data_IF_926898093016
#
_entry.id   IF_926898093016
#
_cell.length_a   1.000
_cell.length_b   1.000
_cell.length_c   1.000
_cell.angle_alpha   90.00
_cell.angle_beta   90.00
_cell.angle_gamma   90.00
#
_symmetry.space_group_name_H-M   'P 1'
#
loop_
_entity.id
_entity.type
_entity.pdbx_description
1 polymer ?
#
# COMPACT_ATOMS: atom_id res chain seq x y z
N UNK A 1 -2.27 13.90 -0.08
CA UNK A 1 -2.35 14.95 0.55
C UNK A 1 -3.23 15.93 0.22
N UNK A 2 -4.03 16.92 0.01
CA UNK A 2 -4.71 17.76 -0.01
C UNK A 2 -4.07 19.24 -0.44
N UNK A 3 -2.46 18.91 -0.10
CA UNK A 3 -1.24 20.00 -0.02
C UNK A 3 -0.43 19.78 -0.74
N UNK A 4 -0.39 18.44 -1.63
CA UNK A 4 1.04 17.82 -2.53
C UNK A 4 1.01 19.14 -3.71
N UNK A 5 -0.06 20.02 -4.14
CA UNK A 5 0.43 21.05 -5.03
C UNK A 5 1.02 22.80 -4.20
N UNK A 6 2.66 22.25 -4.50
CA UNK A 6 2.35 23.66 -4.46
C UNK A 6 2.38 24.98 -5.71
N UNK A 7 2.81 26.08 -4.94
CA UNK A 7 2.56 27.37 -6.32
C UNK A 7 3.38 26.73 -8.08
N UNK A 8 3.94 26.33 -7.92
CA UNK A 8 4.96 25.97 -9.37
C UNK A 8 4.28 24.56 -9.88
N UNK A 9 3.28 23.90 -9.42
CA UNK A 9 2.96 22.65 -10.17
C UNK A 9 3.44 21.35 -9.60
N UNK A 10 4.70 21.62 -8.89
CA UNK A 10 5.39 20.41 -8.26
C UNK A 10 4.65 19.57 -7.56
N UNK A 11 4.20 18.49 -7.02
CA UNK A 11 3.58 17.49 -6.56
C UNK A 11 5.09 17.73 -4.90
N UNK A 12 4.83 17.79 -3.66
CA UNK A 12 5.00 17.65 -2.47
C UNK A 12 5.07 16.07 -2.05
N UNK A 13 5.69 15.64 -1.80
CA UNK A 13 5.57 14.05 -0.53
C UNK A 13 4.73 14.76 0.69
N UNK A 14 3.39 13.71 1.12
CA UNK A 14 2.67 14.44 2.15
C UNK A 14 3.36 14.31 3.35
N UNK A 15 3.01 15.45 3.82
CA UNK A 15 3.58 15.71 5.19
C UNK A 15 3.02 15.22 6.69
N UNK A 16 3.56 14.50 7.76
CA UNK A 16 3.08 13.55 8.36
C UNK A 16 2.09 14.41 8.97
N UNK A 17 1.95 15.92 9.72
CA UNK A 17 1.37 16.89 9.41
C UNK A 17 0.49 17.75 9.15
N UNK A 18 -0.88 17.71 9.20
CA UNK A 18 -1.87 18.44 8.31
C UNK A 18 -2.32 17.56 7.10
N UNK A 19 -1.09 16.60 6.48
CA UNK A 19 -1.67 16.34 5.10
C UNK A 19 -3.09 15.06 5.72
N UNK A 20 -4.14 15.13 4.65
CA UNK A 20 -4.84 14.14 5.32
C UNK A 20 -5.24 13.06 4.20
N UNK A 21 -5.29 11.90 5.24
CA UNK A 21 -5.43 10.68 4.69
C UNK A 21 -6.72 10.69 3.67
N UNK A 22 -6.56 10.53 2.15
CA UNK A 22 -7.53 10.47 1.22
C UNK A 22 -8.54 9.67 0.98
N UNK A 23 -7.08 8.47 1.19
CA UNK A 23 -7.90 7.04 0.73
C UNK A 23 -7.12 6.18 1.14
N UNK A 24 -7.20 4.83 1.32
CA UNK A 24 -6.99 3.72 1.33
C UNK A 24 -7.45 2.34 0.85
N UNK A 25 -6.51 2.21 -0.17
CA UNK A 25 -7.01 0.83 -1.08
C UNK A 25 -6.00 -0.53 -0.35
N UNK A 26 -7.09 -1.50 -0.37
CA UNK A 26 -6.42 -2.79 0.21
C UNK A 26 -6.88 -3.78 -0.65
N UNK A 27 -6.38 -4.92 -0.85
CA UNK A 27 -6.49 -6.02 -1.60
C UNK A 27 -6.24 -7.09 -0.95
N UNK A 28 -7.24 -7.82 -0.78
CA UNK A 28 -7.66 -9.21 -0.18
C UNK A 28 -7.29 -10.72 -1.01
N UNK A 29 -6.69 -11.57 -0.93
CA UNK A 29 -6.25 -12.86 -2.08
C UNK A 29 -6.03 -13.85 -1.17
N UNK A 30 -6.38 -15.31 -1.36
CA UNK A 30 -6.58 -16.36 -0.57
C UNK A 30 -4.87 -16.80 -0.75
N UNK A 31 -4.15 -17.47 -0.24
CA UNK A 31 -2.99 -17.97 -0.51
C UNK A 31 -3.07 -19.06 -1.78
N UNK A 32 -2.58 -19.20 -2.69
CA UNK A 32 -2.92 -20.01 -4.17
C UNK A 32 -3.98 -19.64 -5.15
N UNK A 33 -4.99 -18.56 -5.02
CA UNK A 33 -5.50 -18.46 -5.58
C UNK A 33 -4.55 -17.29 -7.01
N UNK A 34 -5.08 -17.19 -8.26
CA UNK A 34 -4.53 -15.81 -9.00
C UNK A 34 -5.48 -14.78 -8.65
N UNK A 35 -6.76 -14.46 -8.56
CA UNK A 35 -7.26 -13.37 -8.57
C UNK A 35 -7.92 -13.11 -7.11
N UNK A 36 -7.53 -11.85 -6.70
CA UNK A 36 -8.47 -11.57 -5.19
C UNK A 36 -9.56 -11.94 -5.17
N UNK A 37 -9.88 -11.94 -4.25
CA UNK A 37 -11.66 -11.88 -3.48
C UNK A 37 -12.19 -11.04 -3.06
N UNK A 38 -11.29 -9.99 -2.59
CA UNK A 38 -11.83 -8.59 -2.17
C UNK A 38 -11.22 -7.27 -2.81
N UNK A 39 -11.19 -6.70 -3.75
CA UNK A 39 -10.50 -5.29 -3.32
C UNK A 39 -11.59 -4.01 -2.64
N UNK A 40 -10.87 -3.86 -1.65
CA UNK A 40 -11.47 -2.66 -1.14
C UNK A 40 -10.84 -1.35 -0.91
N UNK A 41 -11.63 -0.07 -1.08
CA UNK A 41 -11.36 1.04 -1.06
C UNK A 41 -11.60 1.79 -0.31
N UNK A 42 -10.95 3.01 0.72
CA UNK A 42 -12.53 3.35 1.62
C UNK A 42 -11.38 5.08 1.48
N UNK A 43 -12.20 5.97 1.69
CA UNK A 43 -12.24 7.02 0.57
C UNK A 43 -12.82 8.21 1.84
N UNK A 44 -11.99 9.63 1.75
CA UNK A 44 -12.83 10.54 2.70
C UNK A 44 -13.24 10.81 1.52
N UNK A 45 -14.70 11.87 1.99
CA UNK A 45 -15.93 12.11 0.84
C UNK A 45 -16.53 11.49 -0.21
N UNK A 46 -16.18 11.76 -1.28
CA UNK A 46 -16.72 10.85 -2.15
C UNK A 46 -15.67 10.31 -3.76
N UNK A 47 -16.27 9.36 -4.01
CA UNK A 47 -15.27 8.69 -5.12
C UNK A 47 -15.89 8.24 -5.85
N UNK A 48 -16.00 8.29 -7.40
CA UNK A 48 -16.53 7.64 -8.64
C UNK A 48 -16.66 5.84 -8.44
N UNK A 49 -17.95 5.14 -8.39
CA UNK A 49 -17.41 4.34 -8.64
C UNK A 49 -16.66 3.02 -9.19
N UNK A 50 -16.18 1.93 -8.66
CA UNK A 50 -14.59 1.68 -9.72
C UNK A 50 -15.52 0.41 -10.19
N UNK A 51 -15.50 0.15 -11.65
CA UNK A 51 -16.14 -0.29 -12.75
C UNK A 51 -15.47 -2.08 -12.46
N UNK A 52 -15.22 -2.58 -11.41
CA UNK A 52 -14.05 -3.65 -11.87
C UNK A 52 -15.04 -5.14 -10.46
N UNK A 53 -15.08 -5.95 -10.72
CA UNK A 53 -15.75 -7.32 -9.83
C UNK A 53 -15.03 -7.17 -8.21
N UNK A 54 -15.38 -7.85 -7.58
CA UNK A 54 -15.04 -7.79 -6.00
C UNK A 54 -14.50 -6.95 -5.61
N UNK A 55 -14.70 -5.43 -6.07
CA UNK A 55 -14.59 -4.22 -5.71
C UNK A 55 -15.32 -3.56 -4.97
N UNK A 56 -15.41 -3.33 -3.73
CA UNK A 56 -16.34 -2.35 -2.61
C UNK A 56 -15.78 -0.70 -1.96
N UNK A 57 -15.91 0.49 -3.08
CA UNK A 57 -15.76 1.43 -1.61
C UNK A 57 -16.77 1.95 -1.28
N UNK A 58 -16.05 2.80 0.09
CA UNK A 58 -16.26 3.01 1.17
C UNK A 58 -16.17 4.44 1.32
N UNK A 59 -17.17 5.13 1.49
CA UNK A 59 -16.81 6.81 1.64
C UNK A 59 -17.45 7.48 3.45
N UNK A 60 -16.29 7.87 3.71
CA UNK A 60 -16.80 8.62 5.00
C UNK A 60 -16.53 9.92 5.01
N UNK A 61 -17.11 10.90 5.66
CA UNK A 61 -17.15 12.35 5.64
C UNK A 61 -15.81 12.99 7.01
N UNK A 62 -15.48 12.11 7.41
CA UNK A 62 -14.07 12.75 8.40
C UNK A 62 -13.11 11.65 7.82
N UNK A 63 -11.67 12.10 8.48
CA UNK A 63 -10.57 11.28 8.52
C UNK A 63 -10.31 10.10 9.27
N UNK A 64 -10.74 10.90 10.66
CA UNK A 64 -11.12 9.65 11.44
C UNK A 64 -11.57 8.13 11.16
N UNK A 65 -13.00 8.47 10.98
CA UNK A 65 -13.71 7.22 10.12
C UNK A 65 -13.07 6.15 9.25
N UNK A 66 -12.47 7.16 8.49
CA UNK A 66 -11.57 6.24 7.20
C UNK A 66 -10.49 5.61 7.70
N UNK A 67 -9.55 6.03 8.75
CA UNK A 67 -8.88 5.45 9.41
C UNK A 67 -9.40 4.44 10.42
N UNK A 68 -10.52 4.08 11.04
CA UNK A 68 -10.80 3.29 11.79
C UNK A 68 -11.88 2.24 10.94
N UNK A 69 -12.07 2.69 9.87
CA UNK A 69 -13.27 1.84 8.88
C UNK A 69 -12.14 0.72 8.57
N UNK A 70 -10.26 0.92 7.95
CA UNK A 70 -9.34 0.48 7.88
C UNK A 70 -9.18 -0.38 8.74
N UNK A 71 -8.72 -0.11 10.40
CA UNK A 71 -8.72 -0.93 10.98
C UNK A 71 -10.00 -1.62 10.92
N UNK A 72 -10.90 -1.32 10.95
CA UNK A 72 -12.04 -2.56 11.64
C UNK A 72 -12.19 -3.68 10.01
N UNK A 73 -11.91 -3.16 8.98
CA UNK A 73 -11.19 -4.25 7.65
C UNK A 73 -10.61 -5.16 7.97
N UNK A 74 -9.50 -4.73 8.35
CA UNK A 74 -8.73 -5.56 8.84
C UNK A 74 -8.81 -6.47 9.86
N UNK A 75 -9.71 -6.41 11.03
CA UNK A 75 -10.12 -7.20 11.70
C UNK A 75 -11.38 -8.01 11.28
N UNK A 76 -12.21 -7.24 10.52
CA UNK A 76 -13.45 -7.88 9.73
C UNK A 76 -12.23 -9.25 8.13
N UNK A 77 -11.90 -8.86 7.58
CA UNK A 77 -10.75 -9.65 6.63
C UNK A 77 -9.65 -10.76 7.16
N UNK A 78 -9.43 -10.12 8.73
CA UNK A 78 -8.63 -11.06 9.15
C UNK A 78 -7.47 -11.61 8.45
N UNK A 79 -6.30 -11.07 8.04
CA UNK A 79 -5.45 -11.34 7.21
C UNK A 79 -4.54 -12.50 7.86
N UNK A 80 -3.64 -12.94 7.65
CA UNK A 80 -2.24 -13.65 7.81
C UNK A 80 -1.07 -13.01 7.74
N UNK A 81 -1.32 -12.17 6.84
CA UNK A 81 -0.05 -11.84 6.42
C UNK A 81 -0.25 -10.37 5.41
N UNK A 82 -0.19 -8.96 5.92
CA UNK A 82 0.22 -8.01 5.48
C UNK A 82 0.85 -7.01 4.49
N UNK A 83 0.88 -7.38 3.05
CA UNK A 83 2.27 -6.85 2.23
C UNK A 83 1.93 -5.56 1.62
N UNK A 84 3.19 -4.97 1.55
CA UNK A 84 3.28 -3.48 0.91
C UNK A 84 4.16 -2.98 0.64
N UNK A 85 4.55 -1.93 -0.12
CA UNK A 85 5.88 -1.47 -0.95
C UNK A 85 6.01 -0.15 -0.02
N UNK A 86 7.11 -0.07 0.80
CA UNK A 86 7.62 1.13 1.69
C UNK A 86 7.05 1.15 3.54
N UNK A 87 6.01 0.16 3.38
CA UNK A 87 4.80 1.01 4.32
C UNK A 87 5.77 0.91 5.63
N UNK A 88 6.80 0.08 5.56
CA UNK A 88 7.30 0.36 7.04
C UNK A 88 8.87 1.92 7.19
N UNK A 89 8.36 2.16 5.81
CA UNK A 89 9.04 3.66 5.83
C UNK A 89 8.44 4.89 5.63
N UNK A 90 6.72 4.58 4.97
CA UNK A 90 6.19 5.79 5.32
C UNK A 90 4.84 5.33 5.79
N UNK A 91 3.79 4.85 5.48
CA UNK A 91 2.40 4.43 5.28
C UNK A 91 2.25 4.15 7.12
N UNK A 92 2.60 3.02 7.91
CA UNK A 92 2.03 3.14 9.21
C UNK A 92 2.67 4.42 9.89
N UNK A 93 4.10 5.12 9.75
CA UNK A 93 4.17 6.15 10.36
C UNK A 93 3.23 7.54 9.56
N UNK A 94 2.84 7.44 8.79
CA UNK A 94 1.67 8.14 8.25
C UNK A 94 0.47 8.37 8.79
N UNK A 95 0.12 7.06 8.67
CA UNK A 95 -1.32 6.43 9.35
C UNK A 95 -1.62 6.89 11.01
N UNK A 96 -0.20 6.55 11.38
CA UNK A 96 -0.09 6.71 12.80
C UNK A 96 -0.43 8.20 13.46
N UNK A 97 0.45 8.95 12.80
CA UNK A 97 0.38 10.84 13.27
C UNK A 97 -0.83 11.02 12.79
N UNK A 98 -2.02 11.14 11.72
CA UNK A 98 -2.92 11.02 11.53
C UNK A 98 -4.02 10.45 12.56
N UNK A 99 -3.57 9.08 13.04
CA UNK A 99 -4.67 8.29 14.24
C UNK A 99 -4.58 9.71 15.59
N UNK A 100 -2.77 10.32 15.76
CA UNK A 100 -2.63 11.35 17.14
C UNK A 100 -3.46 12.70 16.54
N UNK A 101 -3.52 13.21 15.66
CA UNK A 101 -4.18 14.27 15.51
C UNK A 101 -5.66 14.22 14.99
N UNK A 102 -6.31 12.73 14.91
CA UNK A 102 -7.84 12.88 14.60
C UNK A 102 -8.12 12.33 15.94
N UNK A 103 -7.22 12.27 17.58
CA UNK A 103 -7.35 11.83 18.59
C UNK A 103 -8.61 10.17 18.35
N UNK A 104 -7.85 9.45 17.86
CA UNK A 104 -7.81 7.90 17.70
C UNK A 104 -7.20 6.76 17.68
N UNK A 105 -6.00 7.20 18.41
CA UNK A 105 -4.57 6.27 18.74
C UNK A 105 -5.21 4.93 19.08
N UNK A 106 -5.85 4.66 20.01
CA UNK A 106 -6.39 2.74 21.12
C UNK A 106 -7.20 2.79 19.78
N UNK A 107 -8.27 3.31 19.51
CA UNK A 107 -8.64 3.00 18.26
C UNK A 107 -7.91 1.72 16.77
N UNK A 108 -7.50 3.34 16.55
CA UNK A 108 -6.86 2.29 15.33
C UNK A 108 -5.32 1.42 15.61
N UNK A 109 -4.63 1.57 17.18
CA UNK A 109 -3.90 0.41 16.98
C UNK A 109 -4.68 -0.78 17.34
N UNK A 110 -6.08 -1.13 17.48
CA UNK A 110 -6.08 -2.43 17.58
C UNK A 110 -6.60 -3.44 16.71
N UNK A 111 -5.25 -3.14 15.80
CA UNK A 111 -4.79 -4.37 14.61
C UNK A 111 -4.49 -5.71 14.96
N UNK A 112 -4.00 -6.19 16.22
CA UNK A 112 -3.66 -7.44 16.90
C UNK A 112 -4.55 -8.46 16.59
N UNK A 113 -4.39 -9.75 16.40
CA UNK A 113 -5.76 -10.92 16.54
C UNK A 113 -5.63 -11.11 18.08
N UNK A 114 -5.03 -10.83 19.12
CA UNK A 114 -5.28 -10.73 20.59
C UNK A 114 -6.41 -9.82 21.32
N UNK A 115 -7.42 -10.28 21.01
CA UNK A 115 -8.48 -9.48 21.77
C UNK A 115 -8.15 -8.09 22.53
N UNK A 116 -8.68 -7.18 22.31
CA UNK A 116 -8.18 -5.80 23.13
C UNK A 116 -6.81 -5.50 23.03
N UNK A 117 -5.75 -6.02 22.00
CA UNK A 117 -4.72 -5.69 22.53
C UNK A 117 -4.45 -4.44 21.71
N UNK A 118 -3.66 -3.26 22.33
CA UNK A 118 -3.06 -2.17 21.93
C UNK A 118 -2.01 -2.23 20.74
N UNK A 119 -1.61 -2.36 19.68
CA UNK A 119 -0.28 -2.74 18.80
C UNK A 119 0.73 -0.99 19.13
N UNK A 120 0.98 -0.77 20.23
CA UNK A 120 1.92 0.34 20.62
C UNK A 120 2.49 0.20 22.04
N UNK A 121 3.39 0.93 21.93
CA UNK A 121 4.09 1.44 23.46
C UNK A 121 3.81 2.26 23.94
N UNK A 122 3.17 1.82 25.14
CA UNK A 122 2.38 3.40 26.05
C UNK A 122 3.64 4.10 26.56
N UNK A 123 4.15 4.77 26.36
CA UNK A 123 5.10 5.79 27.21
C UNK A 123 4.08 6.15 28.28
N UNK A 124 4.77 5.94 29.60
CA UNK A 124 3.81 5.93 31.02
C UNK A 124 4.12 7.33 31.58
N UNK A 125 5.00 8.43 31.09
CA UNK A 125 4.83 9.67 31.62
C UNK A 125 4.61 10.39 30.65
N UNK A 126 4.14 10.30 29.16
CA UNK A 126 3.38 10.94 28.41
C UNK A 126 1.63 10.92 28.20
N UNK A 127 1.61 9.66 28.54
CA UNK A 127 0.43 8.65 28.35
C UNK A 127 0.33 8.54 27.05
N UNK A 128 0.92 8.94 26.14
CA UNK A 128 1.25 8.69 24.47
C UNK A 128 1.95 7.58 24.13
N UNK A 129 1.15 6.91 23.30
CA UNK A 129 1.10 5.79 22.12
C UNK A 129 2.41 6.02 21.49
N UNK A 130 3.24 5.23 21.18
CA UNK A 130 4.17 5.10 20.01
C UNK A 130 4.41 3.66 19.44
N UNK A 131 4.15 3.78 18.36
CA UNK A 131 5.20 2.60 16.96
C UNK A 131 6.67 2.21 17.61
N UNK A 132 6.53 1.23 16.32
CA UNK A 132 7.98 0.91 16.59
C UNK A 132 9.18 1.52 15.99
N UNK A 133 10.07 1.71 16.30
CA UNK A 133 11.26 2.26 15.62
C UNK A 133 12.36 1.09 15.33
N UNK A 134 13.08 0.71 14.32
CA UNK A 134 14.16 0.02 14.48
C UNK A 134 15.04 0.99 13.09
N UNK A 135 16.30 0.02 12.82
CA UNK A 135 17.40 0.32 11.91
C UNK A 135 17.93 -0.26 11.24
N UNK A 136 17.85 -0.66 10.03
CA UNK A 136 18.54 -1.96 9.42
C UNK A 136 19.34 -1.37 8.74
N UNK A 137 20.90 -1.75 8.59
CA UNK A 137 22.18 -1.90 8.09
C UNK A 137 22.28 -2.49 6.38
N UNK A 138 22.09 -2.25 5.13
CA UNK A 138 22.46 -3.16 4.34
C UNK A 138 23.19 -2.57 3.47
N UNK A 139 23.60 -3.03 2.04
CA UNK A 139 24.75 -2.43 1.78
C UNK A 139 24.81 -1.43 0.90
N UNK A 140 23.24 -0.77 0.61
CA UNK A 140 23.02 0.72 0.35
C UNK A 140 22.66 2.02 1.52
N UNK A 141 23.60 1.14 2.85
CA UNK A 141 23.57 2.07 4.47
C UNK A 141 22.53 1.82 4.93
N UNK A 142 22.33 2.42 6.26
CA UNK A 142 21.42 2.81 6.89
C UNK A 142 20.14 3.14 6.70
N UNK A 143 19.19 2.40 7.25
CA UNK A 143 17.58 2.65 7.16
C UNK A 143 16.68 2.85 8.17
N UNK A 144 16.04 3.56 8.41
CA UNK A 144 15.37 3.81 9.65
C UNK A 144 13.83 3.18 9.22
N UNK A 145 12.77 2.04 10.28
CA UNK A 145 11.80 1.40 9.98
C UNK A 145 10.98 1.80 11.12
N UNK A 146 9.53 2.49 10.61
CA UNK A 146 8.57 2.48 11.30
C UNK A 146 7.41 1.75 11.70
N UNK A 147 7.07 1.21 12.40
CA UNK A 147 6.15 0.16 11.72
C UNK A 147 5.21 -0.10 13.33
N UNK A 148 3.70 -0.29 12.88
CA UNK A 148 3.01 -0.94 14.13
C UNK A 148 3.34 -2.69 14.29
N UNK A 149 4.00 -2.97 15.08
CA UNK A 149 4.13 -4.18 16.18
C UNK A 149 2.66 -4.87 15.99
N UNK A 150 1.80 -5.87 14.85
CA UNK A 150 0.68 -6.37 14.72
C UNK A 150 1.31 -7.99 15.19
N UNK A 151 0.55 -8.65 16.69
CA UNK A 151 0.56 -9.47 16.84
C UNK A 151 -0.52 -10.49 16.13
N UNK A 152 0.13 -11.61 16.14
CA UNK A 152 -0.67 -12.74 15.07
C UNK A 152 -0.77 -12.54 13.41
N UNK A 153 -0.33 -11.66 13.06
CA UNK A 153 0.14 -11.29 11.75
C UNK A 153 1.59 -10.75 11.14
N UNK A 154 1.83 -11.77 10.19
CA UNK A 154 3.46 -11.17 9.50
C UNK A 154 3.12 -10.37 8.48
N UNK A 155 4.21 -9.28 8.38
CA UNK A 155 3.90 -8.10 8.16
C UNK A 155 5.26 -8.29 6.89
N UNK A 156 4.93 -7.85 5.51
CA UNK A 156 6.04 -7.77 4.24
C UNK A 156 6.44 -6.73 3.97
N UNK A 157 7.36 -5.80 4.09
CA UNK A 157 7.69 -4.55 3.56
C UNK A 157 8.59 -4.76 2.03
N UNK A 158 7.61 -4.62 1.12
CA UNK A 158 8.73 -5.25 -0.38
C UNK A 158 9.74 -4.62 -0.48
N UNK A 159 9.62 -3.37 -0.40
CA UNK A 159 10.83 -2.08 -0.71
C UNK A 159 11.87 -3.11 0.24
N UNK A 160 11.95 -3.36 1.63
CA UNK A 160 12.90 -3.68 2.18
C UNK A 160 13.71 -4.74 1.38
N UNK A 161 12.60 -5.86 1.16
CA UNK A 161 12.66 -7.38 0.56
C UNK A 161 13.72 -7.36 -0.69
N UNK A 162 12.67 -6.30 -1.53
CA UNK A 162 13.93 -6.01 -3.10
C UNK A 162 15.64 -5.65 -2.85
N UNK A 163 15.14 -4.47 -1.80
CA UNK A 163 16.62 -4.10 -1.65
C UNK A 163 17.93 -5.19 -1.06
N UNK A 164 17.59 -6.28 -0.18
CA UNK A 164 17.97 -7.17 0.68
C UNK A 164 18.20 -8.42 -0.62
N UNK A 165 17.43 -8.63 -1.64
CA UNK A 165 17.24 -9.79 -2.17
C UNK A 165 18.00 -9.90 -3.19
N UNK A 166 18.17 -8.49 -4.13
CA UNK A 166 17.97 -8.11 -5.56
C UNK A 166 19.03 -6.68 -5.76
N UNK A 167 19.80 -6.60 -6.62
CA UNK A 167 20.71 -5.84 -6.98
C UNK A 167 20.12 -5.13 -8.37
N UNK A 168 19.44 -4.09 -7.67
CA UNK A 168 18.78 -3.00 -9.31
C UNK A 168 19.06 -1.58 -8.79
N UNK A 169 19.29 -1.16 -10.02
CA UNK A 169 19.74 0.16 -9.87
C UNK A 169 18.81 1.60 -9.93
N UNK A 170 17.72 1.01 -9.02
CA UNK A 170 16.16 1.76 -8.72
C UNK A 170 15.33 0.71 -7.84
N UNK A 171 14.98 1.71 -6.89
CA UNK A 171 13.91 0.47 -5.94
C UNK A 171 12.80 1.19 -5.94
N UNK A 172 12.56 2.48 -6.35
CA UNK A 172 11.68 2.79 -6.89
C UNK A 172 10.50 1.68 -7.32
N UNK A 173 8.91 1.91 -7.11
CA UNK A 173 8.32 0.92 -7.43
C UNK A 173 7.93 0.85 -9.07
N UNK A 174 7.81 1.93 -9.53
CA UNK A 174 7.79 1.29 -10.93
C UNK A 174 9.14 1.10 -11.65
N UNK A 175 9.82 1.03 -11.05
CA UNK A 175 11.44 0.41 -11.62
C UNK A 175 11.29 -1.31 -11.75
N UNK A 176 10.92 -1.44 -10.36
CA UNK A 176 11.14 -2.75 -9.48
C UNK A 176 9.85 -3.50 -10.10
N UNK A 177 8.42 -3.22 -10.28
CA UNK A 177 8.03 -3.47 -11.30
C UNK A 177 7.82 -3.81 -12.51
N UNK A 178 8.50 -2.84 -12.86
CA UNK A 178 9.01 -2.99 -14.52
C UNK A 178 9.78 -4.68 -14.55
N UNK A 179 10.92 -4.38 -13.52
CA UNK A 179 11.97 -5.59 -14.05
C UNK A 179 11.10 -7.14 -13.43
N UNK A 180 9.85 -6.89 -12.98
CA UNK A 180 9.19 -8.51 -11.90
C UNK A 180 7.94 -8.68 -13.23
N UNK A 181 7.34 -7.71 -13.37
CA UNK A 181 5.86 -7.98 -14.16
C UNK A 181 5.71 -7.45 -15.82
N UNK A 182 7.10 -6.72 -15.96
CA UNK A 182 7.26 -6.40 -17.76
C UNK A 182 8.60 -7.12 -18.08
N UNK A 183 8.45 -7.10 -19.51
CA UNK A 183 9.15 -7.70 -20.37
C UNK A 183 9.36 -7.36 -21.64
N UNK A 184 10.70 -7.21 -22.24
CA UNK A 184 10.81 -6.55 -23.41
C UNK A 184 10.03 -6.64 -24.41
N UNK A 185 9.72 -6.01 -25.67
CA UNK A 185 8.70 -5.96 -26.91
C UNK A 185 10.14 -6.59 -27.52
N UNK A 186 9.76 -7.66 -28.38
CA UNK A 186 10.58 -8.30 -29.30
C UNK A 186 9.99 -7.96 -30.66
N UNK A 187 9.10 -8.05 -30.96
CA UNK A 187 8.73 -7.56 -32.28
C UNK A 187 7.64 -7.43 -32.02
N UNK A 188 6.80 -6.24 -33.02
CA UNK A 188 5.10 -5.86 -33.31
C UNK A 188 5.30 -5.60 -35.29
N UNK A 189 3.61 -6.54 -34.90
CA UNK A 189 3.32 -6.88 -36.47
C UNK A 189 1.96 -5.79 -36.15
N UNK A 190 1.64 -5.33 -37.37
CA UNK A 190 0.50 -4.61 -37.51
C UNK A 190 -0.64 -5.22 -38.78
N UNK A 191 -1.33 -5.72 -38.33
CA UNK A 191 -2.26 -6.11 -39.64
C UNK A 191 -3.21 -4.77 -39.88
N UNK A 192 -3.03 -4.23 -41.23
CA UNK A 192 -3.57 -3.15 -41.45
C UNK A 192 -5.01 -3.50 -42.34
N UNK A 193 -5.53 -4.28 -42.31
CA UNK A 193 -6.74 -4.97 -42.91
C UNK A 193 -7.86 -4.88 -41.67
N UNK A 194 -7.07 -5.56 -40.51
CA UNK A 194 -8.11 -5.52 -39.11
C UNK A 194 -7.52 -4.69 -38.15
N UNK A 195 -6.60 -4.45 -38.15
CA UNK A 195 -6.37 -2.96 -36.98
C UNK A 195 -5.68 -4.21 -35.93
N UNK A 196 -5.40 -5.27 -35.71
CA UNK A 196 -5.13 -6.23 -35.12
C UNK A 196 -3.72 -6.01 -34.79
N UNK A 197 -2.75 -5.35 -33.87
CA UNK A 197 -1.56 -5.97 -33.30
C UNK A 197 -1.39 -6.75 -32.49
N UNK A 198 0.02 -7.27 -33.42
CA UNK A 198 0.53 -8.80 -32.31
C UNK A 198 2.12 -8.36 -31.93
N UNK A 199 2.24 -8.40 -30.52
CA UNK A 199 3.17 -8.05 -30.11
C UNK A 199 3.89 -9.27 -29.49
N UNK A 200 5.26 -9.40 -29.79
CA UNK A 200 5.97 -10.81 -29.46
C UNK A 200 6.67 -10.25 -28.27
N UNK A 201 6.41 -11.05 -27.29
CA UNK A 201 7.63 -11.17 -25.64
C UNK A 201 8.27 -12.07 -25.74
N UNK A 202 8.83 -11.97 -24.45
CA UNK A 202 9.50 -13.61 -23.87
C UNK A 202 8.61 -14.19 -23.06
N UNK A 203 8.26 -13.47 -22.08
CA UNK A 203 7.16 -13.60 -20.96
C UNK A 203 5.61 -13.36 -20.88
N UNK A 204 4.40 -14.22 -20.95
CA UNK A 204 3.53 -13.88 -20.87
C UNK A 204 2.37 -14.33 -19.49
N UNK A 205 3.60 -14.60 -18.46
CA UNK A 205 3.00 -14.61 -17.08
C UNK A 205 2.47 -13.94 -17.04
N UNK A 206 0.84 -13.58 -16.39
CA UNK A 206 -0.08 -12.63 -15.66
C UNK A 206 -0.89 -12.44 -16.77
N UNK A 207 -0.41 -12.39 -18.06
CA UNK A 207 -1.61 -11.73 -19.08
C UNK A 207 -2.42 -12.88 -19.27
N UNK A 208 -3.96 -11.85 -19.58
CA UNK A 208 -5.24 -12.75 -19.31
C UNK A 208 -6.04 -12.11 -20.82
N UNK A 209 -6.49 -12.55 -21.25
CA UNK A 209 -7.45 -12.21 -22.15
C UNK A 209 -8.19 -11.14 -21.40
N UNK A 210 -8.10 -9.96 -22.12
CA UNK A 210 -8.87 -8.32 -21.50
C UNK A 210 -7.79 -7.45 -20.73
N UNK A 211 -6.72 -8.06 -20.33
CA UNK A 211 -5.83 -7.29 -19.48
C UNK A 211 -5.33 -6.15 -20.58
N UNK A 212 -4.90 -5.01 -19.70
CA UNK A 212 -4.52 -4.01 -20.36
C UNK A 212 -2.90 -4.11 -20.06
N UNK A 213 -2.03 -3.64 -21.23
CA UNK A 213 -0.70 -3.51 -21.19
C UNK A 213 -0.37 -2.09 -21.56
N UNK A 214 0.65 -1.62 -20.86
CA UNK A 214 1.37 -0.78 -21.45
C UNK A 214 3.07 -1.06 -22.38
N UNK A 215 2.91 -0.31 -23.27
CA UNK A 215 4.29 -0.44 -23.69
C UNK A 215 4.86 0.83 -23.87
N UNK A 216 6.26 1.32 -22.96
CA UNK A 216 7.30 2.25 -23.61
C UNK A 216 8.38 2.11 -24.64
#
# INVERSE_FOLDING_TARGET
GEHAKESHGYFTFPKLEGDKVTFIGSTFMNYGNKDPHLNHCIVLNSCSAIPMENSIVETYDTEKEVLLAWQQLVQKENPDIIIGYNIFGFDYEFMFRRAEENNCVEEFLKLSRNKDEICGNLDKETGKYKIEESSIQIASGQHDLRFIKINGRLQVDLYNFYRRTENLNSYKLDHVAGNFIGDFVKSVKIDEATGVSTISTSNLTGLLVGSNIHIE
#
